data_IF_665941709421
#
_entry.id   IF_665941709421
#
_cell.length_a   1.000
_cell.length_b   1.000
_cell.length_c   1.000
_cell.angle_alpha   90.00
_cell.angle_beta   90.00
_cell.angle_gamma   90.00
#
_symmetry.space_group_name_H-M   'P 1'
#
loop_
_entity.id
_entity.type
_entity.pdbx_description
1 polymer ?
#
# COMPACT_ATOMS: atom_id res chain seq x y z
N UNK A 1 -77.71 -6.80 -0.01
CA UNK A 1 -77.42 -5.28 -0.48
C UNK A 1 -75.73 -5.41 -0.12
N UNK A 2 -75.32 -5.49 -1.55
CA UNK A 2 -74.17 -4.51 -2.37
C UNK A 2 -72.88 -4.18 -1.15
N UNK A 3 -71.84 -5.17 -1.19
CA UNK A 3 -70.37 -4.76 -2.23
C UNK A 3 -69.17 -3.73 -1.35
N UNK A 4 -68.17 -4.58 -0.83
CA UNK A 4 -67.20 -3.82 -0.97
C UNK A 4 -66.13 -3.52 0.59
N UNK A 5 -65.38 -4.49 0.60
CA UNK A 5 -63.84 -4.42 1.34
C UNK A 5 -63.58 -5.37 0.74
N UNK A 6 -62.95 -5.77 -0.25
CA UNK A 6 -62.02 -6.56 -0.83
C UNK A 6 -61.09 -6.19 -1.74
N UNK A 7 -59.80 -5.93 -1.79
CA UNK A 7 -58.49 -5.27 -2.07
C UNK A 7 -58.08 -3.99 -1.90
N UNK A 8 -57.75 -4.20 -0.93
CA UNK A 8 -56.25 -3.37 -0.70
C UNK A 8 -55.23 -3.88 0.45
N UNK A 9 -53.74 -4.71 0.50
CA UNK A 9 -53.40 -5.32 1.59
C UNK A 9 -52.53 -6.72 0.99
N UNK A 10 -52.84 -6.98 0.18
CA UNK A 10 -51.88 -8.18 -1.14
C UNK A 10 -50.82 -7.70 -2.06
N UNK A 11 -50.22 -6.57 -1.63
CA UNK A 11 -49.08 -6.03 -2.69
C UNK A 11 -47.72 -5.68 -1.62
N UNK A 12 -47.15 -5.94 -1.15
CA UNK A 12 -46.44 -5.65 -0.44
C UNK A 12 -45.63 -6.82 -0.23
N UNK A 13 -45.17 -8.05 -0.73
CA UNK A 13 -44.49 -8.96 -0.48
C UNK A 13 -43.51 -9.71 -1.42
N UNK A 14 -42.91 -8.52 -2.78
CA UNK A 14 -42.41 -9.24 -3.56
C UNK A 14 -41.30 -8.01 -4.10
N UNK A 15 -40.47 -7.07 -3.19
CA UNK A 15 -39.29 -6.28 -3.62
C UNK A 15 -38.33 -6.66 -2.88
N UNK A 16 -37.85 -7.56 -2.51
CA UNK A 16 -36.52 -8.33 -1.53
C UNK A 16 -35.62 -8.91 -2.47
N UNK A 17 -35.77 -9.00 -4.00
CA UNK A 17 -34.79 -9.67 -4.54
C UNK A 17 -33.83 -9.00 -5.59
N UNK A 18 -34.18 -7.84 -5.27
CA UNK A 18 -33.09 -7.10 -6.72
C UNK A 18 -31.93 -6.47 -5.58
N UNK A 19 -31.65 -6.21 -4.80
CA UNK A 19 -30.84 -5.21 -3.84
C UNK A 19 -29.67 -6.50 -4.05
N UNK A 20 -29.65 -7.95 -3.86
CA UNK A 20 -28.24 -8.25 -3.39
C UNK A 20 -27.15 -8.18 -4.78
N UNK A 21 -27.87 -8.31 -5.76
CA UNK A 21 -27.62 -8.11 -7.63
C UNK A 21 -27.16 -6.68 -7.12
N UNK A 22 -27.60 -5.50 -7.43
CA UNK A 22 -27.47 -4.21 -7.72
C UNK A 22 -25.95 -3.77 -6.76
N UNK A 23 -25.92 -4.34 -5.40
CA UNK A 23 -24.85 -4.13 -4.42
C UNK A 23 -23.86 -5.08 -4.58
N UNK A 24 -24.11 -6.36 -5.10
CA UNK A 24 -22.84 -6.54 -5.94
C UNK A 24 -22.21 -6.19 -7.05
N UNK A 25 -23.22 -5.98 -8.10
CA UNK A 25 -22.39 -5.01 -9.06
C UNK A 25 -21.97 -3.66 -8.63
N UNK A 26 -22.26 -3.09 -7.60
CA UNK A 26 -21.64 -1.59 -6.70
C UNK A 26 -20.80 -1.79 -6.71
N UNK A 27 -20.67 -3.19 -5.65
CA UNK A 27 -19.19 -3.65 -5.11
C UNK A 27 -18.38 -3.88 -5.88
N UNK A 28 -18.63 -4.92 -7.32
CA UNK A 28 -17.58 -4.59 -8.21
C UNK A 28 -17.08 -4.02 -8.85
N UNK A 29 -17.86 -2.53 -8.89
CA UNK A 29 -17.59 -1.20 -9.71
C UNK A 29 -16.56 -0.60 -8.78
N UNK A 30 -17.08 -0.75 -7.49
CA UNK A 30 -16.15 0.02 -6.42
C UNK A 30 -14.94 -0.16 -6.14
N UNK A 31 -14.71 -1.79 -6.18
CA UNK A 31 -13.39 -2.28 -6.30
C UNK A 31 -12.47 -2.02 -7.52
N UNK A 32 -13.19 -2.67 -8.53
CA UNK A 32 -12.53 -2.39 -10.02
C UNK A 32 -12.24 -0.53 -10.03
N UNK A 33 -12.57 0.27 -9.43
CA UNK A 33 -12.72 1.44 -9.85
C UNK A 33 -11.95 1.98 -8.36
N UNK A 34 -11.82 1.54 -7.55
CA UNK A 34 -10.88 2.11 -6.26
C UNK A 34 -9.39 0.96 -6.38
N UNK A 35 -9.51 -0.15 -6.96
CA UNK A 35 -8.56 -0.94 -7.14
C UNK A 35 -7.35 -0.63 -8.35
N UNK A 36 -8.04 -0.24 -9.30
CA UNK A 36 -7.38 0.93 -10.46
C UNK A 36 -7.25 2.05 -10.24
N UNK A 37 -7.65 2.76 -9.52
CA UNK A 37 -7.18 3.90 -9.23
C UNK A 37 -5.99 4.12 -8.25
N UNK A 38 -5.90 2.92 -7.37
CA UNK A 38 -4.92 2.88 -6.42
C UNK A 38 -3.75 2.40 -6.97
N UNK A 39 -4.00 1.28 -7.91
CA UNK A 39 -3.03 0.51 -8.47
C UNK A 39 -2.11 1.51 -9.60
N UNK A 40 -2.90 2.57 -10.50
CA UNK A 40 -2.29 3.43 -11.24
C UNK A 40 -1.78 4.08 -10.57
N UNK A 41 -2.33 4.97 -9.32
CA UNK A 41 -1.43 6.02 -8.80
C UNK A 41 0.05 5.20 -7.95
N UNK A 42 0.02 4.00 -7.35
CA UNK A 42 0.76 2.88 -6.97
C UNK A 42 2.00 2.40 -8.29
N UNK A 43 1.19 2.64 -9.45
CA UNK A 43 2.26 2.16 -10.89
C UNK A 43 2.88 3.64 -10.98
N UNK A 44 2.08 4.93 -11.09
CA UNK A 44 3.07 6.21 -11.63
C UNK A 44 3.86 6.46 -10.40
N UNK A 45 3.91 6.14 -8.74
CA UNK A 45 5.11 6.01 -8.49
C UNK A 45 6.25 4.99 -8.16
N UNK A 46 5.63 4.49 -8.65
CA UNK A 46 6.96 3.06 -8.56
C UNK A 46 7.60 2.82 -9.72
N UNK A 47 7.02 3.29 -11.37
CA UNK A 47 7.54 3.26 -12.73
C UNK A 47 8.47 4.03 -13.44
N UNK A 48 8.52 5.03 -11.77
CA UNK A 48 9.97 6.03 -12.15
C UNK A 48 11.41 5.97 -12.25
N UNK A 49 11.68 4.39 -12.83
CA UNK A 49 13.04 4.55 -13.54
C UNK A 49 12.31 3.63 -14.87
N UNK A 50 13.27 3.66 -15.47
CA UNK A 50 13.24 3.16 -16.97
C UNK A 50 12.25 3.35 -18.29
N UNK A 51 12.33 4.18 -18.46
CA UNK A 51 12.28 5.17 -20.14
C UNK A 51 13.17 5.33 -20.57
N UNK A 52 14.38 4.73 -20.72
CA UNK A 52 15.11 5.49 -21.80
C UNK A 52 14.40 5.34 -23.18
N UNK A 53 14.99 6.77 -23.83
CA UNK A 53 14.37 6.99 -25.14
C UNK A 53 15.23 6.42 -26.28
N UNK A 54 14.59 4.83 -26.25
CA UNK A 54 15.07 4.53 -27.82
C UNK A 54 14.29 5.02 -28.90
N UNK A 55 14.81 6.20 -29.32
CA UNK A 55 14.55 6.64 -30.54
C UNK A 55 14.82 5.43 -31.71
N UNK A 56 13.55 5.54 -32.29
CA UNK A 56 13.36 5.09 -33.70
C UNK A 56 13.22 6.14 -34.75
N UNK A 57 14.23 6.47 -35.30
CA UNK A 57 14.85 7.64 -36.13
C UNK A 57 14.84 7.13 -37.69
N UNK A 58 14.45 7.07 -38.07
CA UNK A 58 14.74 6.71 -39.91
C UNK A 58 15.95 7.47 -40.29
N UNK A 59 17.25 7.02 -40.79
CA UNK A 59 18.24 7.75 -41.69
C UNK A 59 17.88 8.43 -42.79
N UNK A 60 18.10 9.64 -42.83
CA UNK A 60 18.23 10.28 -44.52
C UNK A 60 19.12 11.65 -43.72
N UNK A 61 20.24 11.75 -44.45
CA UNK A 61 20.87 12.95 -45.06
C UNK A 61 21.13 14.26 -44.38
N UNK A 62 22.58 14.23 -44.35
CA UNK A 62 23.04 16.02 -44.69
C UNK A 62 23.50 17.03 -43.87
N UNK A 63 24.04 17.23 -42.78
CA UNK A 63 24.78 18.27 -42.68
C UNK A 63 24.84 19.51 -41.56
N UNK A 64 25.79 19.49 -40.93
CA UNK A 64 26.08 20.88 -40.57
C UNK A 64 26.61 21.11 -39.08
N UNK A 65 27.79 21.04 -39.30
CA UNK A 65 28.63 21.77 -37.32
C UNK A 65 27.99 22.45 -36.78
N UNK A 66 27.44 22.22 -35.51
CA UNK A 66 26.92 22.98 -34.55
C UNK A 66 27.75 22.26 -33.43
N UNK A 67 28.72 23.15 -32.95
CA UNK A 67 29.32 22.31 -31.43
C UNK A 67 27.99 22.98 -30.73
N UNK A 68 27.26 21.84 -30.10
CA UNK A 68 25.90 22.56 -28.58
C UNK A 68 26.91 21.88 -27.14
N UNK A 69 27.50 23.01 -26.61
CA UNK A 69 28.03 23.03 -25.56
C UNK A 69 26.79 22.57 -24.29
N UNK A 70 25.90 21.49 -24.44
CA UNK A 70 24.84 20.90 -23.11
C UNK A 70 26.24 20.87 -22.28
N UNK A 71 25.45 21.96 -21.68
CA UNK A 71 26.63 22.10 -20.10
C UNK A 71 26.64 20.70 -19.01
N UNK A 72 27.45 19.93 -19.12
CA UNK A 72 27.46 18.92 -18.03
C UNK A 72 26.83 19.39 -16.98
N UNK A 73 25.58 17.98 -16.67
CA UNK A 73 24.42 18.56 -15.56
C UNK A 73 25.06 18.00 -14.60
N UNK A 74 26.02 18.64 -13.69
CA UNK A 74 26.64 17.82 -12.37
C UNK A 74 25.79 18.59 -11.37
N UNK A 75 24.79 18.49 -11.46
CA UNK A 75 23.75 19.04 -10.25
C UNK A 75 23.97 18.17 -8.77
N UNK A 76 23.79 18.46 -7.80
CA UNK A 76 24.06 18.00 -6.78
C UNK A 76 22.50 16.72 -6.28
N UNK A 77 21.56 17.47 -7.36
CA UNK A 77 21.15 16.64 -6.62
C UNK A 77 19.90 17.21 -5.44
N UNK A 78 18.75 16.92 -5.02
CA UNK A 78 17.86 17.23 -4.11
C UNK A 78 18.29 16.27 -2.12
N UNK A 79 18.00 17.06 -1.10
CA UNK A 79 18.80 16.40 -0.02
C UNK A 79 17.45 15.86 0.37
N UNK A 80 17.91 14.42 0.67
CA UNK A 80 17.14 13.31 1.08
C UNK A 80 16.79 13.22 2.58
N UNK A 81 17.78 13.56 3.11
CA UNK A 81 17.33 13.87 4.58
C UNK A 81 15.78 14.13 5.31
N UNK A 82 15.40 13.98 5.98
CA UNK A 82 13.84 13.94 6.99
C UNK A 82 13.94 15.96 7.14
N UNK A 83 12.64 15.69 6.95
CA UNK A 83 13.11 17.81 7.95
C UNK A 83 13.16 17.18 9.10
N UNK A 84 13.83 18.55 9.61
CA UNK A 84 13.87 18.53 11.04
C UNK A 84 12.30 19.09 12.01
N UNK A 85 12.33 18.18 12.55
CA UNK A 85 11.20 18.31 13.47
C UNK A 85 11.06 18.90 14.32
N UNK A 86 12.04 19.30 14.88
CA UNK A 86 11.95 20.45 15.95
C UNK A 86 11.82 21.58 15.34
N UNK A 87 12.97 22.18 14.55
CA UNK A 87 13.01 23.40 14.18
C UNK A 87 11.42 24.12 13.35
N UNK A 88 11.10 22.54 12.52
CA UNK A 88 9.38 23.07 11.77
C UNK A 88 8.58 23.52 12.83
N UNK A 89 8.27 23.02 14.50
CA UNK A 89 7.88 23.39 15.00
C UNK A 89 8.25 24.49 16.01
N UNK A 90 8.99 24.91 15.77
CA UNK A 90 9.30 26.51 16.16
C UNK A 90 9.18 27.54 15.28
N UNK A 91 9.42 26.83 13.99
CA UNK A 91 8.74 27.80 13.01
C UNK A 91 7.53 27.82 12.98
N UNK A 92 6.05 27.04 13.09
CA UNK A 92 5.14 27.01 12.88
C UNK A 92 4.45 27.63 14.39
N UNK A 93 5.21 27.61 15.05
CA UNK A 93 4.57 28.37 16.78
C UNK A 93 4.85 29.72 16.81
N UNK A 94 5.87 30.58 15.81
CA UNK A 94 6.50 31.20 15.07
C UNK A 94 5.54 32.43 14.09
N UNK A 95 5.21 31.44 13.14
CA UNK A 95 4.29 31.53 12.02
C UNK A 95 2.91 32.08 12.47
N UNK A 96 2.33 30.92 13.40
CA UNK A 96 1.01 31.09 14.26
C UNK A 96 0.78 32.07 14.92
N UNK A 97 2.02 32.69 15.66
CA UNK A 97 1.87 34.29 16.90
C UNK A 97 1.59 35.34 15.50
N UNK A 98 2.30 35.01 14.68
CA UNK A 98 2.11 36.17 13.38
C UNK A 98 0.99 36.55 12.27
N UNK A 99 -0.11 35.09 12.82
CA UNK A 99 -1.03 34.75 12.06
C UNK A 99 -1.19 34.35 10.15
N UNK A 100 0.50 33.97 10.52
CA UNK A 100 0.64 33.34 9.16
C UNK A 100 0.10 32.40 8.79
N UNK A 101 -1.17 31.50 8.99
CA UNK A 101 -1.26 30.24 8.64
C UNK A 101 -1.39 29.55 7.58
N UNK A 102 -1.04 30.61 6.64
CA UNK A 102 -0.39 29.20 5.15
C UNK A 102 1.32 28.63 5.59
N UNK A 103 2.00 29.43 6.29
CA UNK A 103 3.63 29.18 7.22
C UNK A 103 3.44 28.43 8.18
N UNK A 104 2.35 28.55 9.35
CA UNK A 104 1.93 27.38 10.25
C UNK A 104 2.12 26.07 9.66
N UNK A 105 0.96 26.37 8.53
CA UNK A 105 0.27 24.75 8.36
C UNK A 105 1.34 24.20 7.78
N UNK A 106 2.52 24.71 6.57
CA UNK A 106 3.18 24.47 6.16
C UNK A 106 4.24 23.76 6.65
N UNK A 107 4.89 24.41 8.03
CA UNK A 107 5.78 23.88 8.79
C UNK A 107 5.42 22.80 10.12
N UNK A 108 3.81 22.95 10.20
CA UNK A 108 3.46 21.70 11.19
C UNK A 108 3.93 20.35 9.96
N UNK A 109 3.18 20.37 8.77
CA UNK A 109 3.33 19.39 7.50
C UNK A 109 4.68 19.05 7.50
N UNK A 110 5.76 19.54 7.49
CA UNK A 110 6.71 19.52 7.36
C UNK A 110 7.53 18.53 8.69
N UNK A 111 6.85 19.29 9.93
CA UNK A 111 7.29 18.47 11.13
C UNK A 111 6.69 17.00 10.99
N UNK A 112 5.50 16.82 10.70
CA UNK A 112 4.82 15.52 10.71
C UNK A 112 5.35 14.59 9.32
N UNK A 113 5.59 14.90 8.23
CA UNK A 113 6.83 14.39 7.73
C UNK A 113 8.06 13.99 8.12
N UNK A 114 8.82 14.42 9.04
CA UNK A 114 9.99 14.60 9.74
C UNK A 114 9.74 13.36 11.19
N UNK A 115 8.47 13.41 11.44
CA UNK A 115 8.36 12.56 12.36
C UNK A 115 8.04 11.16 11.76
N UNK A 116 7.00 10.81 10.57
CA UNK A 116 6.64 9.46 9.36
C UNK A 116 7.96 9.50 9.47
N UNK A 117 9.00 9.66 8.72
CA UNK A 117 9.96 9.20 8.40
C UNK A 117 11.07 8.83 9.17
N UNK A 118 11.19 9.46 10.91
CA UNK A 118 11.93 9.35 11.56
C UNK A 118 11.29 7.26 11.93
N UNK A 119 9.90 7.64 12.15
CA UNK A 119 9.19 6.53 12.66
C UNK A 119 9.59 4.97 11.38
N UNK A 120 9.44 5.49 10.28
CA UNK A 120 10.01 4.52 9.22
C UNK A 120 10.83 3.79 9.41
N UNK A 121 12.24 4.60 9.60
CA UNK A 121 13.78 4.28 9.25
C UNK A 121 13.54 3.18 10.61
N UNK A 122 13.26 3.82 11.72
CA UNK A 122 13.03 2.97 13.20
C UNK A 122 12.70 1.60 12.93
N UNK A 123 11.81 1.58 12.16
CA UNK A 123 10.63 0.29 11.35
C UNK A 123 11.49 -0.58 10.50
N UNK A 124 12.34 0.09 9.67
CA UNK A 124 13.16 -0.42 8.69
C UNK A 124 13.96 -0.98 9.32
N UNK A 125 15.13 -0.27 10.53
CA UNK A 125 15.97 -0.66 10.73
C UNK A 125 15.95 -2.34 11.77
N UNK A 126 14.50 -2.30 12.06
CA UNK A 126 13.90 -3.27 12.41
C UNK A 126 13.95 -4.41 11.89
N UNK A 127 13.41 -4.71 10.63
CA UNK A 127 13.28 -5.64 9.83
C UNK A 127 14.87 -6.70 9.65
N UNK A 128 14.23 -8.18 9.68
CA UNK A 128 15.58 -8.71 9.86
C UNK A 128 16.55 -8.51 8.90
N UNK A 129 17.55 -8.92 8.74
CA UNK A 129 18.40 -8.89 7.69
C UNK A 129 18.89 -9.86 6.57
N UNK A 130 18.33 -11.36 6.92
CA UNK A 130 17.98 -12.57 6.20
C UNK A 130 16.35 -12.71 6.44
N UNK A 131 16.13 -13.64 5.50
CA UNK A 131 14.50 -14.05 5.53
C UNK A 131 14.41 -15.37 4.73
N UNK A 132 14.36 -16.49 4.75
CA UNK A 132 14.29 -17.62 4.61
C UNK A 132 15.96 -18.20 3.11
N UNK A 133 17.23 -17.37 4.04
CA UNK A 133 18.72 -17.78 3.55
C UNK A 133 18.47 -16.84 2.48
N UNK A 134 17.09 -16.01 2.07
CA UNK A 134 17.47 -14.41 1.30
C UNK A 134 18.25 -13.38 1.90
N UNK A 135 19.22 -12.87 1.15
CA UNK A 135 20.01 -11.29 1.70
C UNK A 135 19.30 -10.03 1.79
N UNK A 136 18.87 -9.00 2.06
CA UNK A 136 18.18 -8.21 2.32
C UNK A 136 18.73 -7.11 1.33
N UNK A 137 17.96 -6.54 0.49
CA UNK A 137 18.30 -5.20 -0.95
C UNK A 137 18.62 -4.35 -0.60
N UNK A 138 19.57 -3.81 0.21
CA UNK A 138 19.85 -2.54 0.79
C UNK A 138 19.30 -1.20 -1.08
N UNK A 139 19.50 -1.48 -1.45
CA UNK A 139 19.10 -0.11 -2.70
C UNK A 139 18.02 -0.19 -2.88
N UNK A 140 16.95 -1.51 -2.39
CA UNK A 140 15.69 -1.29 -2.65
C UNK A 140 15.13 -1.03 -1.32
N UNK A 141 15.89 -0.70 0.02
CA UNK A 141 14.69 -0.26 0.87
C UNK A 141 14.33 1.21 1.11
N UNK A 142 13.03 1.74 1.16
CA UNK A 142 12.61 2.45 1.05
C UNK A 142 11.79 3.12 2.42
N UNK A 143 11.82 4.65 2.38
CA UNK A 143 10.76 4.69 3.61
C UNK A 143 10.18 5.86 2.71
N UNK A 144 8.96 6.19 2.50
CA UNK A 144 8.20 7.06 1.74
C UNK A 144 6.84 7.97 2.88
N UNK A 145 6.59 8.70 2.84
CA UNK A 145 5.61 9.29 3.46
C UNK A 145 4.76 10.50 2.65
N UNK A 146 3.82 10.05 2.24
CA UNK A 146 2.95 10.86 1.10
C UNK A 146 2.33 11.91 2.18
N UNK A 147 2.09 12.13 2.83
CA UNK A 147 1.23 13.68 3.37
C UNK A 147 -0.04 13.75 3.21
N UNK A 148 -0.52 13.10 2.73
CA UNK A 148 -2.05 13.32 1.76
C UNK A 148 -3.03 12.27 1.38
N UNK A 149 -3.87 12.04 1.86
CA UNK A 149 -5.42 11.48 1.72
C UNK A 149 -4.99 10.48 2.29
N UNK A 150 -4.26 9.39 2.04
CA UNK A 150 -4.88 8.19 2.31
C UNK A 150 -3.79 6.97 2.55
N UNK A 151 -2.80 7.64 2.88
CA UNK A 151 -0.87 6.78 3.25
C UNK A 151 -0.44 7.73 4.01
N UNK A 152 0.06 7.39 4.99
CA UNK A 152 0.70 8.75 5.91
C UNK A 152 2.37 8.10 5.56
N UNK A 153 2.90 6.84 5.93
CA UNK A 153 3.86 6.33 5.78
C UNK A 153 3.84 5.27 5.13
N UNK A 154 4.91 4.31 4.36
CA UNK A 154 4.80 3.31 3.49
C UNK A 154 6.50 2.99 3.87
N UNK A 155 6.67 1.86 4.28
CA UNK A 155 8.36 1.35 4.53
C UNK A 155 8.47 0.12 3.79
N UNK A 156 9.20 -0.67 2.66
CA UNK A 156 9.87 -1.10 1.79
C UNK A 156 10.77 -1.71 2.19
N UNK A 157 10.78 -3.09 2.36
CA UNK A 157 12.23 -3.71 2.18
C UNK A 157 12.27 -5.20 1.45
N UNK A 158 13.29 -5.49 0.69
CA UNK A 158 13.43 -6.40 -0.11
C UNK A 158 14.32 -7.67 0.07
N UNK A 159 14.02 -8.58 -0.16
CA UNK A 159 15.09 -10.17 0.51
C UNK A 159 14.96 -10.99 -1.20
N UNK A 160 16.28 -10.90 -1.70
CA UNK A 160 15.98 -11.66 -2.88
C UNK A 160 17.34 -12.17 -3.37
N UNK A 161 17.34 -13.28 -4.50
CA UNK A 161 17.98 -13.44 -5.32
C UNK A 161 17.70 -13.58 -6.65
N UNK A 162 18.67 -14.14 -7.55
CA UNK A 162 18.29 -14.22 -9.00
C UNK A 162 16.84 -14.94 -9.33
N UNK A 163 16.79 -15.81 -8.52
CA UNK A 163 15.11 -16.77 -8.74
C UNK A 163 14.21 -17.19 -7.35
N UNK A 164 14.23 -16.34 -6.50
CA UNK A 164 13.69 -15.88 -5.28
C UNK A 164 13.35 -14.99 -4.64
N UNK A 165 12.18 -14.12 -4.24
CA UNK A 165 12.17 -12.91 -3.55
C UNK A 165 10.71 -12.79 -2.69
N UNK A 166 10.91 -12.26 -1.93
CA UNK A 166 10.98 -11.91 -0.79
C UNK A 166 10.78 -10.46 -0.06
N UNK A 167 9.07 -9.94 -0.36
CA UNK A 167 9.14 -8.51 -0.26
C UNK A 167 8.06 -7.94 0.85
N UNK A 168 8.49 -7.69 1.47
CA UNK A 168 7.67 -6.72 2.36
C UNK A 168 7.03 -4.89 2.68
N UNK A 169 6.00 -4.64 3.04
CA UNK A 169 5.59 -3.40 2.62
C UNK A 169 4.50 -3.25 4.07
N UNK A 170 4.45 -2.40 4.36
CA UNK A 170 4.44 -1.46 6.01
C UNK A 170 3.64 -0.49 5.36
N UNK A 171 2.14 -0.23 5.82
CA UNK A 171 1.94 1.00 5.66
C UNK A 171 0.94 1.47 6.44
N UNK A 172 0.67 2.87 6.77
CA UNK A 172 -0.85 3.20 7.55
C UNK A 172 -1.71 3.68 6.63
N UNK A 173 -2.45 2.68 6.00
CA UNK A 173 -3.48 3.15 4.84
C UNK A 173 -4.18 2.86 5.48
N UNK A 174 -5.42 3.48 5.48
CA UNK A 174 -6.86 3.59 5.97
C UNK A 174 -7.94 3.04 5.02
N UNK A 175 -7.15 3.07 3.93
CA UNK A 175 -8.09 2.57 2.36
C UNK A 175 -7.94 1.20 2.15
N UNK A 176 -6.93 0.66 2.63
CA UNK A 176 -5.97 -1.09 2.56
C UNK A 176 -6.73 -1.48 3.11
N UNK A 177 -6.94 -1.30 4.44
CA UNK A 177 -7.45 -1.32 5.91
C UNK A 177 -8.68 -1.63 5.54
N UNK A 178 -9.40 -1.02 5.16
CA UNK A 178 -11.43 -1.06 4.56
C UNK A 178 -11.16 -2.26 4.15
N UNK A 179 -10.34 -2.31 3.24
CA UNK A 179 -10.60 -3.74 2.06
C UNK A 179 -9.82 -5.06 3.18
N UNK A 180 -9.36 -4.93 3.46
CA UNK A 180 -8.74 -6.51 4.87
C UNK A 180 -9.62 -6.53 5.54
N UNK A 181 -10.12 -5.24 6.45
CA UNK A 181 -11.73 -5.52 7.39
C UNK A 181 -12.71 -6.12 6.53
N UNK A 182 -12.98 -5.31 5.30
CA UNK A 182 -13.96 -5.98 4.86
C UNK A 182 -14.13 -6.99 4.22
N UNK A 183 -12.73 -8.04 4.10
CA UNK A 183 -12.62 -8.96 3.26
C UNK A 183 -12.75 -10.16 4.42
N UNK A 184 -12.12 -9.69 5.97
CA UNK A 184 -12.05 -10.37 7.32
C UNK A 184 -13.36 -10.44 7.75
N UNK A 185 -14.36 -9.61 7.34
CA UNK A 185 -15.71 -9.28 8.09
C UNK A 185 -16.79 -9.92 7.06
N UNK A 186 -16.62 -10.14 5.70
CA UNK A 186 -17.21 -10.84 4.82
C UNK A 186 -16.80 -12.60 4.38
N UNK A 187 -15.72 -12.98 4.70
CA UNK A 187 -14.69 -14.20 4.65
C UNK A 187 -15.24 -15.14 5.53
N UNK A 188 -16.37 -14.95 6.84
CA UNK A 188 -16.70 -15.81 7.50
C UNK A 188 -16.89 -17.44 7.16
N UNK A 189 -17.64 -17.84 6.30
CA UNK A 189 -17.94 -19.11 5.82
C UNK A 189 -17.89 -19.08 4.32
N UNK A 190 -17.48 -18.49 3.48
CA UNK A 190 -16.90 -19.43 2.34
C UNK A 190 -15.47 -19.89 2.37
N UNK A 191 -15.48 -21.04 2.65
CA UNK A 191 -14.40 -22.15 2.12
C UNK A 191 -15.39 -22.98 1.02
N UNK A 192 -15.12 -22.73 0.32
CA UNK A 192 -15.28 -23.36 -1.29
C UNK A 192 -14.48 -25.02 -1.09
N UNK A 193 -15.04 -26.14 -0.49
CA UNK A 193 -14.20 -27.25 -1.26
C UNK A 193 -14.71 -27.60 -2.61
N UNK A 194 -13.54 -27.76 -3.04
CA UNK A 194 -13.93 -27.97 -4.95
C UNK A 194 -13.84 -26.70 -5.89
N UNK A 195 -13.61 -25.62 -5.28
CA UNK A 195 -13.55 -24.18 -6.57
C UNK A 195 -12.36 -23.67 -6.38
N UNK A 196 -12.25 -23.10 -7.38
CA UNK A 196 -10.91 -22.04 -7.58
C UNK A 196 -10.73 -21.26 -6.02
N UNK A 197 -10.01 -21.54 -5.04
CA UNK A 197 -10.08 -20.73 -3.85
C UNK A 197 -8.69 -20.62 -3.91
N UNK A 198 -8.74 -19.39 -4.87
CA UNK A 198 -6.92 -18.66 -4.28
C UNK A 198 -6.68 -17.69 -3.07
N UNK A 199 -7.58 -17.50 -1.93
CA UNK A 199 -7.17 -16.85 -0.95
C UNK A 199 -7.77 -17.83 -0.02
N UNK A 200 -7.26 -17.53 1.48
CA UNK A 200 -7.85 -17.56 3.03
C UNK A 200 -7.72 -17.04 4.00
N UNK A 201 -8.78 -16.98 5.20
CA UNK A 201 -8.14 -16.53 6.70
C UNK A 201 -7.04 -17.46 7.28
N UNK A 202 -5.61 -16.98 7.92
CA UNK A 202 -5.08 -17.63 8.62
C UNK A 202 -4.59 -16.83 9.51
N UNK A 203 -3.91 -17.01 10.32
CA UNK A 203 -3.16 -16.09 11.61
C UNK A 203 -1.79 -16.56 11.19
N UNK A 204 -0.81 -15.22 11.39
CA UNK A 204 0.44 -15.13 11.37
C UNK A 204 0.96 -14.59 13.11
N UNK A 205 1.28 -15.43 13.48
CA UNK A 205 2.06 -14.81 14.96
C UNK A 205 0.55 -14.68 16.19
N UNK A 206 -0.98 -15.08 15.64
CA UNK A 206 -1.90 -14.86 16.17
C UNK A 206 -2.33 -13.41 16.23
N UNK A 207 -2.31 -12.54 15.13
CA UNK A 207 -2.91 -11.84 14.14
C UNK A 207 -3.33 -12.54 13.29
N UNK A 208 -4.94 -11.86 12.69
CA UNK A 208 -5.73 -12.45 11.73
C UNK A 208 -4.92 -11.88 10.53
N UNK A 209 -5.13 -12.75 9.51
CA UNK A 209 -4.50 -12.27 8.23
C UNK A 209 -5.17 -13.02 7.32
N UNK A 210 -5.13 -12.45 5.48
CA UNK A 210 -5.52 -12.94 4.61
C UNK A 210 -3.96 -13.49 3.95
N UNK A 211 -4.16 -14.44 3.73
CA UNK A 211 -3.14 -15.11 2.27
C UNK A 211 -3.92 -15.67 1.17
N UNK A 212 -3.09 -15.18 0.18
CA UNK A 212 -3.69 -15.16 -1.36
C UNK A 212 -2.45 -15.89 -1.83
N UNK A 213 -3.00 -16.89 -3.18
CA UNK A 213 -1.91 -16.82 -3.81
C UNK A 213 -2.29 -16.96 -5.16
N UNK A 214 -1.42 -16.89 -6.46
CA UNK A 214 -1.28 -16.55 -7.90
C UNK A 214 -0.41 -17.30 -8.30
N UNK A 215 -0.09 -17.93 -9.38
CA UNK A 215 0.66 -18.42 -10.11
C UNK A 215 1.56 -17.45 -10.91
N UNK A 216 1.16 -16.58 -11.26
CA UNK A 216 2.13 -15.33 -11.79
C UNK A 216 2.77 -14.42 -11.00
N UNK A 217 2.12 -14.76 -9.35
CA UNK A 217 3.24 -13.43 -8.52
C UNK A 217 3.13 -14.30 -7.47
N UNK A 218 3.69 -15.42 -7.31
CA UNK A 218 3.33 -16.28 -5.72
C UNK A 218 2.25 -16.11 -4.83
N UNK A 219 2.81 -16.03 -3.22
CA UNK A 219 2.00 -15.78 -2.28
C UNK A 219 1.94 -14.35 -2.05
N UNK A 220 0.77 -13.77 -1.32
CA UNK A 220 0.54 -12.49 -1.18
C UNK A 220 0.08 -12.96 0.66
N UNK A 221 0.60 -12.20 1.62
CA UNK A 221 -0.03 -12.27 3.19
C UNK A 221 -0.35 -11.00 3.99
N UNK A 222 -1.49 -10.42 3.91
CA UNK A 222 -1.63 -9.12 4.15
C UNK A 222 -2.08 -9.61 6.04
N UNK A 223 -1.69 -9.07 7.04
CA UNK A 223 -1.95 -8.94 8.17
C UNK A 223 -1.67 -7.73 9.00
N UNK A 224 -2.93 -7.09 9.36
CA UNK A 224 -3.52 -6.16 10.06
C UNK A 224 -2.66 -6.04 11.24
N UNK A 225 -2.09 -4.80 11.96
CA UNK A 225 -1.61 -4.61 12.72
C UNK A 225 -2.07 -3.61 13.67
N UNK A 226 -3.44 -2.87 13.40
CA UNK A 226 -3.88 -2.10 14.04
C UNK A 226 -5.31 -1.87 13.05
N UNK A 227 -5.77 -0.28 13.67
CA UNK A 227 -7.05 0.43 13.12
C UNK A 227 -6.26 0.60 11.69
N UNK A 228 -5.45 1.39 11.98
CA UNK A 228 -4.96 1.97 10.09
C UNK A 228 -3.49 1.25 10.03
N UNK A 229 -3.06 0.48 10.22
CA UNK A 229 -1.84 -0.44 9.64
C UNK A 229 -1.89 -1.46 9.21
N UNK A 230 -0.84 -1.91 8.05
CA UNK A 230 -0.88 -3.23 7.57
C UNK A 230 0.51 -3.45 7.39
N UNK A 231 0.93 -4.91 7.74
CA UNK A 231 2.23 -5.51 6.92
C UNK A 231 1.45 -6.17 6.27
N UNK A 232 2.01 -6.12 5.06
CA UNK A 232 1.99 -7.49 3.46
C UNK A 232 3.65 -7.80 3.50
N UNK A 233 3.25 -9.30 3.26
CA UNK A 233 4.27 -9.81 2.66
C UNK A 233 4.36 -10.40 1.38
N UNK A 234 4.85 -10.21 0.50
CA UNK A 234 4.82 -11.17 -1.11
C UNK A 234 6.23 -12.02 -1.05
N UNK A 235 5.85 -13.12 -1.50
CA UNK A 235 6.75 -14.45 -1.63
C UNK A 235 6.81 -14.77 -3.34
N UNK A 236 7.62 -14.68 -4.20
CA UNK A 236 7.79 -15.07 -5.55
C UNK A 236 8.63 -16.42 -5.03
N UNK A 237 8.49 -17.64 -6.05
CA UNK A 237 8.59 -18.70 -5.75
C UNK A 237 9.08 -19.56 -4.82
N UNK A 238 8.21 -19.56 -3.53
CA UNK A 238 8.23 -20.05 -2.46
C UNK A 238 7.28 -21.17 -2.99
N UNK A 239 7.80 -22.75 -2.07
CA UNK A 239 7.76 -23.81 -2.54
C UNK A 239 6.52 -24.16 -2.69
N UNK A 240 5.37 -23.32 -1.08
CA UNK A 240 4.75 -23.65 -0.28
C UNK A 240 4.16 -22.63 0.58
N UNK A 241 3.00 -22.37 1.19
CA UNK A 241 2.28 -21.68 1.74
C UNK A 241 3.28 -21.77 2.89
N UNK A 242 3.29 -23.42 3.74
CA UNK A 242 4.16 -22.94 5.39
C UNK A 242 5.72 -22.53 4.92
N UNK A 243 6.35 -22.05 3.44
CA UNK A 243 7.47 -22.10 3.85
C UNK A 243 7.03 -20.51 3.54
N UNK A 244 6.15 -20.10 3.01
CA UNK A 244 5.56 -18.50 3.12
C UNK A 244 5.71 -17.70 4.75
N UNK A 245 5.00 -19.00 4.80
CA UNK A 245 4.57 -19.03 6.46
C UNK A 245 5.50 -18.31 7.67
N UNK A 246 6.22 -19.11 7.45
CA UNK A 246 8.08 -19.57 7.55
C UNK A 246 8.79 -18.44 7.85
N UNK A 247 8.77 -17.86 6.88
CA UNK A 247 9.54 -16.51 6.41
C UNK A 247 8.95 -15.54 7.13
N UNK A 248 7.55 -15.23 6.99
CA UNK A 248 6.68 -14.00 7.79
C UNK A 248 6.93 -14.01 9.17
N UNK A 249 7.31 -15.62 9.66
CA UNK A 249 7.04 -15.50 11.37
C UNK A 249 8.59 -14.95 11.99
N UNK A 250 9.47 -14.77 11.38
CA UNK A 250 10.73 -14.14 11.39
C UNK A 250 10.69 -12.40 11.77
N UNK A 251 9.26 -11.94 11.59
CA UNK A 251 9.10 -10.77 12.23
C UNK A 251 8.11 -10.08 12.99
N UNK A 252 9.15 -9.12 13.38
CA UNK A 252 8.30 -8.81 15.32
C UNK A 252 7.64 -7.76 14.89
N UNK A 253 6.40 -8.24 14.77
CA UNK A 253 4.92 -7.96 14.30
C UNK A 253 4.59 -7.13 15.62
N UNK A 254 5.00 -7.33 16.79
CA UNK A 254 4.71 -6.54 18.03
C UNK A 254 5.50 -5.48 18.23
N UNK A 255 6.65 -5.56 17.83
CA UNK A 255 7.37 -4.21 18.07
C UNK A 255 7.26 -3.62 17.17
N UNK A 256 6.71 -3.71 15.60
CA UNK A 256 6.65 -2.76 14.61
C UNK A 256 4.91 -2.16 14.55
N UNK A 257 3.94 -2.93 15.19
CA UNK A 257 2.67 -2.43 15.92
C UNK A 257 2.97 -1.37 16.44
N UNK A 258 3.87 -1.51 18.17
CA UNK A 258 4.20 -0.21 18.63
C UNK A 258 5.04 0.71 18.52
N UNK A 259 5.88 0.82 17.36
CA UNK A 259 6.51 1.64 16.90
C UNK A 259 5.92 2.00 16.05
N UNK A 260 4.91 2.34 15.41
CA UNK A 260 4.18 2.67 14.63
C UNK A 260 2.75 3.55 15.33
N UNK A 261 2.34 2.84 16.97
CA UNK A 261 1.74 3.88 18.08
C UNK A 261 0.31 3.27 17.30
N UNK A 262 0.29 2.11 17.14
CA UNK A 262 -1.08 1.30 16.58
C UNK A 262 -1.59 0.64 18.22
N UNK A 263 -2.71 0.91 18.68
CA UNK A 263 -3.65 0.35 19.68
C UNK A 263 -3.90 -1.26 19.70
#
# INVERSE_FOLDING_TARGET
MKTKYLTLGLMLLLISATQAQVLNRLKQRVENKAEQKAGQEIDKLFSGKDKNQSGQGTSNGTGVNGGGNNPNNNGGGLISTPPDVNQNLIDAEAAYKKNSYGEARYAVQQAMLGVELEIGNKVLKSLPETVAGLNKEVEADQVTSTGWGWAGLTIQREYSTKNKEFRVIIANNSVWMAGVNAYLASGGYAQQTNGEQNWKQTKLKGYRAIIEYSEGSGYKLSVPLGQSSLIVFEGVSFASESEMMKAAETFNLDGIKKELGEQ
#
